data_IF_366873234467
#
_entry.id   IF_366873234467
#
_cell.length_a   1.000
_cell.length_b   1.000
_cell.length_c   1.000
_cell.angle_alpha   90.00
_cell.angle_beta   90.00
_cell.angle_gamma   90.00
#
_symmetry.space_group_name_H-M   'P 1'
#
loop_
_entity.id
_entity.type
_entity.pdbx_description
1 polymer ?
#
# COMPACT_ATOMS: atom_id res chain seq x y z
N UNK A 1 -8.37 33.47 -25.95
CA UNK A 1 -8.12 32.49 -26.91
C UNK A 1 -6.64 31.55 -25.61
N UNK A 2 -5.84 32.68 -25.75
CA UNK A 2 -4.16 31.95 -24.99
C UNK A 2 -4.92 31.30 -23.78
N UNK A 3 -5.40 31.72 -22.99
CA UNK A 3 -5.62 31.71 -21.37
C UNK A 3 -6.54 30.07 -21.22
N UNK A 4 -6.61 29.52 -22.65
CA UNK A 4 -7.53 28.09 -22.65
C UNK A 4 -6.48 26.73 -23.04
N UNK A 5 -6.22 27.42 -24.45
CA UNK A 5 -5.01 26.79 -24.49
C UNK A 5 -3.83 26.91 -23.54
N UNK A 6 -3.28 27.57 -22.30
CA UNK A 6 -2.53 27.29 -21.53
C UNK A 6 -2.85 26.21 -20.26
N UNK A 7 -3.98 26.72 -19.87
CA UNK A 7 -5.00 25.88 -18.99
C UNK A 7 -5.37 24.39 -19.44
N UNK A 8 -5.39 23.98 -20.50
CA UNK A 8 -5.39 22.77 -21.18
C UNK A 8 -4.45 21.97 -21.03
N UNK A 9 -2.98 22.74 -21.50
CA UNK A 9 -1.77 22.37 -21.21
C UNK A 9 -1.20 22.30 -19.98
N UNK A 10 -1.72 22.79 -18.93
CA UNK A 10 -1.53 22.68 -17.15
C UNK A 10 -1.91 21.40 -17.25
N UNK A 11 -2.77 21.03 -17.35
CA UNK A 11 -3.70 19.76 -16.94
C UNK A 11 -3.28 18.92 -17.44
N UNK A 12 -3.10 18.80 -18.91
CA UNK A 12 -2.26 17.74 -19.50
C UNK A 12 -1.02 17.29 -18.75
N UNK A 13 -0.20 18.13 -18.71
CA UNK A 13 1.20 18.29 -17.85
C UNK A 13 0.83 17.71 -16.07
N UNK A 14 -0.20 18.26 -15.25
CA UNK A 14 -0.66 17.41 -13.84
C UNK A 14 -0.82 16.04 -13.83
N UNK A 15 -1.84 15.45 -15.18
CA UNK A 15 -2.25 14.25 -15.64
C UNK A 15 -0.96 13.31 -16.02
N UNK A 16 0.19 13.72 -16.95
CA UNK A 16 1.28 13.10 -17.87
C UNK A 16 2.34 12.52 -15.90
N UNK A 17 2.46 13.72 -14.81
CA UNK A 17 3.22 13.94 -14.24
C UNK A 17 2.41 12.76 -12.78
N UNK A 18 1.33 12.55 -13.04
CA UNK A 18 0.64 11.38 -12.22
C UNK A 18 0.77 10.36 -12.39
N UNK A 19 0.37 9.92 -13.81
CA UNK A 19 0.77 8.69 -14.20
C UNK A 19 2.07 8.08 -14.11
N UNK A 20 2.93 8.93 -14.19
CA UNK A 20 4.92 8.82 -14.32
C UNK A 20 4.95 8.09 -12.74
N UNK A 21 3.92 9.14 -11.84
CA UNK A 21 4.63 8.44 -10.38
C UNK A 21 3.96 7.07 -10.33
N UNK A 22 2.57 6.78 -10.58
CA UNK A 22 2.23 5.74 -10.74
C UNK A 22 2.79 4.37 -11.08
N UNK A 23 3.62 4.45 -12.42
CA UNK A 23 4.36 3.79 -13.48
C UNK A 23 5.53 3.25 -12.42
N UNK A 24 6.36 4.85 -11.87
CA UNK A 24 7.56 4.58 -11.10
C UNK A 24 7.52 4.11 -9.53
N UNK A 25 6.27 4.22 -9.40
CA UNK A 25 6.30 3.62 -7.85
C UNK A 25 6.52 2.19 -7.50
N UNK A 26 7.17 1.42 -7.05
CA UNK A 26 7.37 0.16 -6.45
C UNK A 26 6.22 -0.21 -5.26
N UNK A 27 5.39 -1.15 -5.54
CA UNK A 27 4.69 -1.48 -4.68
C UNK A 27 4.92 -3.09 -4.20
N UNK A 28 5.29 -2.99 -3.03
CA UNK A 28 5.27 -4.36 -2.54
C UNK A 28 4.00 -5.33 -1.77
N UNK A 29 3.78 -6.01 -2.39
CA UNK A 29 2.09 -6.48 -1.83
C UNK A 29 2.17 -7.62 -0.93
N UNK A 30 2.29 -7.69 -0.05
CA UNK A 30 2.38 -8.48 0.93
C UNK A 30 1.07 -9.81 1.63
N UNK A 31 0.83 -10.69 1.18
CA UNK A 31 0.33 -11.23 1.98
C UNK A 31 0.19 -12.31 3.12
N UNK A 32 0.18 -12.15 4.47
CA UNK A 32 0.52 -12.82 5.31
C UNK A 32 0.17 -13.95 5.62
N UNK A 33 -0.59 -14.47 4.59
CA UNK A 33 -0.23 -16.26 4.69
C UNK A 33 0.64 -17.07 3.49
N UNK A 34 0.56 -18.25 4.02
CA UNK A 34 1.50 -19.21 2.26
C UNK A 34 0.34 -19.33 1.51
N UNK A 35 -0.30 -18.07 0.91
CA UNK A 35 -1.33 -18.09 -0.24
C UNK A 35 -0.94 -17.90 -1.53
N UNK A 36 -1.49 -18.13 -2.55
CA UNK A 36 -0.86 -17.62 -3.84
C UNK A 36 -1.65 -16.04 -4.00
N UNK A 37 -0.96 -15.60 -5.17
CA UNK A 37 -1.24 -13.72 -5.47
C UNK A 37 -2.30 -13.89 -5.82
N UNK A 38 -3.02 -12.69 -4.85
CA UNK A 38 -4.43 -12.63 -4.91
C UNK A 38 -4.91 -11.23 -6.30
N UNK A 39 -5.83 -11.22 -6.81
CA UNK A 39 -6.62 -10.70 -7.87
C UNK A 39 -5.89 -8.85 -7.61
N UNK A 40 -6.47 -8.54 -6.38
CA UNK A 40 -5.54 -7.33 -6.12
C UNK A 40 -4.29 -6.89 -6.85
N UNK A 41 -3.40 -7.80 -6.62
CA UNK A 41 -1.90 -7.55 -7.24
C UNK A 41 -2.09 -7.12 -8.39
N UNK A 42 -2.76 -7.78 -9.40
CA UNK A 42 -3.05 -8.02 -10.94
C UNK A 42 -4.03 -7.01 -10.78
N UNK A 43 -4.60 -6.22 -10.42
CA UNK A 43 -5.47 -5.46 -10.59
C UNK A 43 -4.64 -4.12 -10.42
N UNK A 44 -3.36 -3.86 -9.34
CA UNK A 44 -2.57 -2.50 -9.50
C UNK A 44 -1.49 -2.77 -10.57
N UNK A 45 -1.60 -3.79 -11.35
CA UNK A 45 -0.38 -3.69 -12.60
C UNK A 45 -1.53 -3.36 -13.69
N UNK A 46 -2.74 -3.76 -13.92
CA UNK A 46 -3.64 -3.17 -15.10
C UNK A 46 -4.07 -1.73 -14.84
N UNK A 47 -3.79 -1.28 -13.44
CA UNK A 47 -3.72 0.48 -13.15
C UNK A 47 -2.70 1.43 -13.54
N UNK A 48 -1.40 0.64 -13.81
CA UNK A 48 -0.38 1.07 -14.31
C UNK A 48 0.86 1.29 -13.46
N UNK A 49 0.74 0.74 -12.41
CA UNK A 49 2.08 -0.06 -11.23
C UNK A 49 2.60 -0.43 -11.91
N UNK A 50 4.42 -0.76 -12.86
CA UNK A 50 4.49 -1.35 -13.28
C UNK A 50 5.49 -2.64 -12.59
N UNK A 51 6.23 -1.77 -11.48
CA UNK A 51 6.81 -3.05 -10.32
C UNK A 51 6.05 -3.11 -9.34
N UNK A 52 5.08 -4.56 -9.53
CA UNK A 52 3.99 -4.94 -7.99
C UNK A 52 4.72 -6.34 -8.03
N UNK A 53 5.48 -6.45 -6.65
CA UNK A 53 5.93 -7.64 -5.90
C UNK A 53 5.33 -8.41 -5.44
N UNK A 54 4.90 -9.72 -5.23
CA UNK A 54 4.37 -9.88 -4.46
C UNK A 54 4.75 -11.07 -3.59
N UNK A 55 4.82 -11.13 -1.95
CA UNK A 55 5.70 -11.45 -0.68
C UNK A 55 4.40 -12.73 -0.09
N UNK A 56 4.74 -13.45 0.19
CA UNK A 56 3.75 -14.26 1.47
C UNK A 56 4.10 -14.48 2.67
N UNK A 57 4.08 -15.09 3.54
CA UNK A 57 4.65 -15.45 4.72
C UNK A 57 5.41 -16.10 4.15
N UNK A 58 5.85 -17.32 3.29
CA UNK A 58 6.90 -18.28 3.26
C UNK A 58 8.06 -17.28 2.58
N UNK A 59 7.96 -16.27 1.65
CA UNK A 59 8.98 -15.59 0.80
C UNK A 59 9.55 -14.44 2.05
N UNK A 60 8.82 -14.05 2.85
CA UNK A 60 9.11 -12.49 3.70
C UNK A 60 10.75 -12.62 3.99
N UNK A 61 11.04 -13.62 4.58
CA UNK A 61 11.97 -14.35 5.09
C UNK A 61 13.55 -14.09 3.47
N UNK A 62 12.91 -13.84 2.60
CA UNK A 62 14.30 -13.65 1.16
C UNK A 62 13.87 -12.36 0.78
N UNK A 63 13.39 -11.48 1.30
CA UNK A 63 13.53 -9.82 1.28
C UNK A 63 14.67 -9.65 1.72
N UNK A 64 15.68 -9.14 0.30
CA UNK A 64 16.98 -8.74 0.26
C UNK A 64 17.16 -7.75 1.78
N UNK A 65 18.57 -7.80 1.96
CA UNK A 65 18.68 -6.91 3.50
C UNK A 65 18.05 -4.86 3.27
N UNK A 66 17.53 -4.54 2.02
CA UNK A 66 17.38 -3.36 1.58
C UNK A 66 15.80 -3.09 1.98
N UNK A 67 15.20 -2.55 2.33
CA UNK A 67 13.72 -1.92 2.57
C UNK A 67 12.62 -2.15 2.06
N UNK A 68 11.57 -2.78 2.35
CA UNK A 68 10.21 -2.35 1.46
C UNK A 68 10.09 -1.17 0.45
N UNK A 69 9.70 -1.53 -0.61
CA UNK A 69 8.82 -0.33 -1.25
C UNK A 69 8.28 0.93 -0.73
N UNK A 70 8.14 1.81 -2.35
CA UNK A 70 7.53 3.05 -2.01
C UNK A 70 5.70 2.91 -1.68
N UNK A 71 5.54 1.49 -1.65
CA UNK A 71 4.19 1.01 -1.00
C UNK A 71 4.19 -0.40 -0.86
N UNK A 72 3.65 -0.78 0.55
CA UNK A 72 3.37 -1.75 1.07
C UNK A 72 1.69 -1.91 1.17
N UNK A 73 1.49 -2.92 0.19
CA UNK A 73 0.09 -3.11 0.88
C UNK A 73 -0.10 -4.80 2.06
N UNK A 74 -0.37 -4.72 2.82
CA UNK A 74 -0.86 -5.55 3.98
C UNK A 74 -2.13 -5.77 3.80
N UNK A 75 -2.40 -7.45 3.16
CA UNK A 75 -3.47 -8.09 2.94
C UNK A 75 -3.80 -8.42 4.10
N UNK A 76 -4.64 -8.21 4.70
CA UNK A 76 -5.20 -8.92 5.89
C UNK A 76 -6.96 -9.45 5.49
N UNK A 77 -6.94 -9.43 4.35
CA UNK A 77 -8.88 -9.93 3.62
C UNK A 77 -8.67 -10.99 2.95
N UNK A 78 -7.74 -11.06 2.32
CA UNK A 78 -7.47 -12.54 1.51
C UNK A 78 -6.55 -13.50 1.93
N UNK A 79 -5.90 -12.75 2.79
CA UNK A 79 -4.92 -13.95 3.73
C UNK A 79 -5.90 -14.83 5.13
N UNK A 80 -6.95 -14.54 5.50
CA UNK A 80 -7.95 -15.09 6.39
C UNK A 80 -7.40 -15.03 7.74
N UNK A 81 -6.71 -14.45 7.85
CA UNK A 81 -5.61 -13.81 9.02
C UNK A 81 -6.93 -13.78 10.52
N UNK A 82 -8.15 -13.54 9.75
CA UNK A 82 -8.94 -13.35 11.22
C UNK A 82 -9.63 -14.95 10.95
N UNK A 83 -9.86 -15.19 12.18
CA UNK A 83 -10.85 -16.40 12.38
C UNK A 83 -12.21 -16.04 12.05
N UNK A 84 -13.00 -17.02 11.80
CA UNK A 84 -14.22 -16.57 11.64
C UNK A 84 -15.16 -16.06 12.80
N UNK A 85 -15.08 -16.50 13.89
CA UNK A 85 -15.15 -15.61 15.05
C UNK A 85 -14.36 -14.82 16.36
N UNK A 86 -13.72 -14.17 15.59
CA UNK A 86 -12.85 -13.10 16.40
C UNK A 86 -13.64 -12.02 16.76
N UNK A 87 -12.90 -11.76 17.87
CA UNK A 87 -13.44 -10.40 18.70
C UNK A 87 -12.92 -9.18 18.58
N UNK A 88 -13.33 -8.03 18.38
CA UNK A 88 -12.70 -7.05 18.04
C UNK A 88 -11.40 -6.64 18.73
N UNK A 89 -10.57 -7.25 20.24
CA UNK A 89 -9.87 -7.30 20.74
C UNK A 89 -8.50 -7.93 20.06
N UNK A 90 -8.97 -9.52 20.06
CA UNK A 90 -8.12 -10.41 19.39
C UNK A 90 -7.56 -9.49 17.59
N UNK A 91 -9.08 -9.17 17.07
CA UNK A 91 -8.59 -8.60 15.73
C UNK A 91 -7.49 -7.55 15.72
N UNK A 92 -7.68 -6.55 16.94
CA UNK A 92 -6.68 -6.11 17.23
C UNK A 92 -5.16 -6.55 17.63
N UNK A 93 -5.22 -7.51 18.33
CA UNK A 93 -4.19 -8.26 18.89
C UNK A 93 -3.69 -9.00 17.38
N UNK A 94 -4.17 -9.35 16.32
CA UNK A 94 -3.52 -9.99 15.39
C UNK A 94 -2.95 -8.79 14.41
N UNK A 95 -3.24 -7.86 14.09
CA UNK A 95 -3.25 -6.34 13.46
C UNK A 95 -1.62 -5.92 14.07
N UNK A 96 -1.75 -5.99 15.46
CA UNK A 96 -0.74 -5.48 16.01
C UNK A 96 0.78 -6.45 15.64
N UNK A 97 0.22 -7.84 15.55
CA UNK A 97 1.49 -8.16 15.32
C UNK A 97 1.95 -8.60 13.58
N UNK A 98 1.28 -7.94 12.82
CA UNK A 98 1.66 -8.31 11.78
C UNK A 98 2.27 -6.58 11.39
N UNK A 99 2.14 -5.54 12.07
CA UNK A 99 2.29 -4.28 12.57
C UNK A 99 4.19 -4.58 12.73
N UNK A 100 4.07 -5.43 13.76
CA UNK A 100 5.66 -5.49 13.91
C UNK A 100 6.37 -6.01 13.24
N UNK A 101 5.91 -6.71 12.79
CA UNK A 101 6.49 -7.93 11.91
C UNK A 101 7.08 -6.54 10.45
N UNK A 102 5.99 -5.93 9.96
CA UNK A 102 6.47 -5.06 8.85
C UNK A 102 6.62 -3.88 8.79
N UNK A 103 6.76 -3.15 10.28
CA UNK A 103 7.20 -1.39 10.52
C UNK A 103 9.03 -1.79 10.30
N UNK A 104 9.28 -2.90 10.61
CA UNK A 104 11.04 -2.81 10.41
C UNK A 104 11.49 -2.58 9.44
N UNK A 105 10.90 -3.24 8.64
CA UNK A 105 11.21 -3.28 7.08
C UNK A 105 10.66 -2.07 6.30
N UNK A 106 9.92 -1.21 6.55
CA UNK A 106 9.81 0.38 6.13
C UNK A 106 10.62 1.15 5.87
N UNK A 107 10.94 1.98 4.80
CA UNK A 107 11.54 2.84 4.61
C UNK A 107 10.80 4.23 5.35
N UNK A 108 11.37 4.97 5.68
CA UNK A 108 10.98 6.34 6.37
C UNK A 108 10.22 7.25 5.30
N UNK A 109 9.87 7.08 3.91
CA UNK A 109 9.38 7.65 3.00
C UNK A 109 8.46 6.70 2.70
N UNK A 110 8.51 5.31 3.09
CA UNK A 110 7.32 4.56 2.61
C UNK A 110 6.12 4.43 3.12
N UNK A 111 4.75 4.25 2.69
CA UNK A 111 3.35 4.56 3.06
C UNK A 111 2.89 2.60 3.30
N UNK A 112 2.13 2.51 4.01
CA UNK A 112 1.42 1.36 4.31
C UNK A 112 0.26 1.20 4.26
N UNK A 113 -0.12 0.55 3.33
CA UNK A 113 -1.60 0.16 3.07
C UNK A 113 -2.04 -0.50 3.54
N UNK A 114 -3.75 -0.57 4.70
CA UNK A 114 -3.73 -1.69 5.41
C UNK A 114 -5.11 -2.36 4.05
N UNK A 115 -4.85 -3.67 4.14
CA UNK A 115 -5.93 -4.07 2.69
C UNK A 115 -7.00 -5.01 4.13
N UNK A 116 -7.84 -4.45 5.04
CA UNK A 116 -8.73 -5.04 5.96
C UNK A 116 -10.25 -5.01 6.01
N UNK A 117 -11.29 -5.35 6.35
CA UNK A 117 -12.51 -5.27 6.96
C UNK A 117 -12.99 -5.14 7.84
N UNK A 118 -14.20 -4.71 8.16
CA UNK A 118 -15.01 -4.91 9.25
C UNK A 118 -14.76 -3.76 10.64
N UNK A 119 -14.74 -2.25 9.98
CA UNK A 119 -15.09 -1.44 10.82
C UNK A 119 -13.09 -0.73 11.32
N UNK A 120 -13.35 0.41 12.43
CA UNK A 120 -11.88 0.58 12.26
C UNK A 120 -10.76 -0.29 13.82
N UNK A 121 -10.00 -0.38 12.95
CA UNK A 121 -8.75 -1.19 13.92
C UNK A 121 -7.82 0.03 14.45
N UNK A 122 -8.00 0.43 16.02
CA UNK A 122 -7.42 1.58 16.96
C UNK A 122 -6.11 1.29 16.84
N UNK A 123 -5.49 0.43 16.99
CA UNK A 123 -4.17 -0.42 16.76
C UNK A 123 -3.50 0.23 15.47
N UNK A 124 -4.35 0.47 14.23
CA UNK A 124 -3.80 0.91 13.35
C UNK A 124 -3.18 2.44 13.26
N UNK A 125 -4.03 3.02 13.89
CA UNK A 125 -4.08 4.48 14.50
C UNK A 125 -2.67 4.74 15.28
N UNK A 126 -2.70 4.30 16.11
CA UNK A 126 -2.29 3.66 17.43
C UNK A 126 -0.55 3.34 17.40
N UNK A 127 0.01 2.81 15.80
CA UNK A 127 0.77 2.43 15.63
C UNK A 127 2.16 2.98 15.67
N UNK A 128 1.92 4.36 15.48
CA UNK A 128 3.29 5.29 14.85
C UNK A 128 4.00 5.07 13.53
N UNK A 129 2.79 4.63 12.70
CA UNK A 129 3.14 4.53 11.60
C UNK A 129 2.92 6.07 11.10
N UNK A 130 4.18 6.46 10.15
CA UNK A 130 3.95 8.27 9.96
C UNK A 130 3.06 7.96 8.44
N UNK A 131 2.85 7.35 7.50
CA UNK A 131 1.90 7.12 6.47
C UNK A 131 1.41 5.74 6.09
N UNK A 132 0.39 5.88 6.53
CA UNK A 132 -0.63 4.28 6.39
C UNK A 132 -2.21 4.93 5.81
N UNK A 133 -2.96 4.17 5.44
CA UNK A 133 -3.92 3.97 4.75
C UNK A 133 -5.01 2.68 4.90
N UNK A 134 -6.53 2.82 5.56
CA UNK A 134 -6.71 1.21 5.55
C UNK A 134 -7.90 1.38 4.19
N UNK A 135 -7.66 0.33 4.09
CA UNK A 135 -8.72 0.04 2.52
C UNK A 135 -9.46 -1.30 2.85
N UNK A 136 -10.82 -1.05 2.30
CA UNK A 136 -11.65 -1.97 2.77
C UNK A 136 -12.76 -2.98 1.77
N UNK A 137 -12.14 -2.47 0.27
CA UNK A 137 -12.80 -3.18 -0.20
C UNK A 137 -11.74 -3.26 -1.57
N UNK A 138 -11.64 -4.01 -2.79
CA UNK A 138 -10.88 -3.81 -3.99
C UNK A 138 -10.36 -2.54 -4.35
N UNK A 139 -11.94 -1.95 -4.54
CA UNK A 139 -11.65 -0.43 -5.64
C UNK A 139 -10.96 0.35 -4.40
N UNK A 140 -10.85 0.41 -2.93
CA UNK A 140 -10.35 1.67 -2.12
C UNK A 140 -9.04 1.25 -2.15
N UNK A 141 -8.91 -0.30 -2.32
CA UNK A 141 -7.49 -0.54 -2.20
C UNK A 141 -5.91 -0.65 -3.80
N UNK A 142 -7.22 -0.47 -4.96
CA UNK A 142 -6.25 0.35 -5.92
C UNK A 142 -6.32 1.76 -5.78
N UNK A 143 -6.97 2.82 -5.32
CA UNK A 143 -7.41 4.32 -4.70
C UNK A 143 -6.05 4.25 -3.91
N UNK A 144 -6.27 3.89 -2.57
CA UNK A 144 -5.26 4.02 -1.65
C UNK A 144 -4.20 3.69 -2.09
N UNK A 145 -3.36 2.41 -2.41
CA UNK A 145 -2.40 1.80 -2.84
C UNK A 145 -1.63 3.44 -4.28
N UNK A 146 -2.26 4.02 -5.14
CA UNK A 146 -2.15 5.12 -5.69
C UNK A 146 -1.84 6.41 -5.17
N UNK A 147 -2.88 6.68 -4.14
CA UNK A 147 -2.58 8.03 -2.82
C UNK A 147 -0.89 8.10 -2.06
N UNK A 148 -1.14 6.70 -1.92
CA UNK A 148 0.13 6.37 -1.33
C UNK A 148 1.66 6.32 -2.10
N UNK A 149 1.20 6.20 -3.44
CA UNK A 149 2.66 6.48 -4.21
C UNK A 149 3.14 8.02 -4.27
N UNK A 150 1.59 8.93 -4.36
CA UNK A 150 1.99 10.30 -4.23
C UNK A 150 2.55 10.52 -3.14
N UNK A 151 2.57 9.68 -2.21
CA UNK A 151 2.87 10.56 -0.60
C UNK A 151 4.71 9.95 -0.88
N UNK A 152 4.52 8.56 -0.92
CA UNK A 152 5.88 7.98 -0.88
C UNK A 152 6.86 8.97 -2.07
N UNK A 153 6.31 9.57 -3.60
CA UNK A 153 6.99 10.16 -4.20
C UNK A 153 7.58 11.64 -3.60
N UNK A 154 6.36 12.35 -2.74
CA UNK A 154 6.63 13.57 -1.98
C UNK A 154 7.64 13.30 -1.36
N UNK A 155 7.70 12.21 -0.42
CA UNK A 155 8.50 12.43 0.34
C UNK A 155 10.28 12.05 0.19
N UNK A 156 10.09 11.27 -0.89
CA UNK A 156 11.80 11.40 -1.57
C UNK A 156 12.14 12.67 -2.07
N UNK A 157 11.15 13.21 -2.48
CA UNK A 157 11.50 14.60 -2.84
C UNK A 157 12.11 15.50 -2.64
N UNK A 158 11.30 15.33 -0.84
CA UNK A 158 11.61 16.47 -0.15
C UNK A 158 13.16 15.84 0.68
N UNK A 159 13.65 14.91 0.40
CA UNK A 159 14.70 14.42 0.78
C UNK A 159 15.90 14.34 0.60
N UNK A 160 15.36 15.38 -1.28
CA UNK A 160 16.64 15.28 -1.86
C UNK A 160 17.16 17.04 -2.16
#
# INVERSE_FOLDING_TARGET
>A
MRDGVEREVNNVRRVLDRERIIGSAVVDYYLPSGGTEPIGKKLLGERGFDQVRFWNRDTLGTLPNSQFADVIVLDLINSQVFPPQVTQQEKEAIVESHIKKVKPLLASYSALVFYVKGGRIDVIDNSGLRYYIPANGAVALIGAVSDSAYVAYGQKQLRN
#
